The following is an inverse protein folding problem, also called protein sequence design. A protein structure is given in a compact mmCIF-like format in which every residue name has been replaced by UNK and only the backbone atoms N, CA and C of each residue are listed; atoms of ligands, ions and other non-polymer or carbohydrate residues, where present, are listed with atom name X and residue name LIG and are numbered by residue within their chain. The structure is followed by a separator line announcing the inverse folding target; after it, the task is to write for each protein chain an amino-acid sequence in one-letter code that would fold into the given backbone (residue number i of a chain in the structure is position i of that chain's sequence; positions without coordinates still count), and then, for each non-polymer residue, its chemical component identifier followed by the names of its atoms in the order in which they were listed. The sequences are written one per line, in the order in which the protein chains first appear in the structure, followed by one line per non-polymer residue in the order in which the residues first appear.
data_IF_932050866086
#
_entry.id   IF_932050866086
#
_cell.length_a   1.000
_cell.length_b   1.000
_cell.length_c   1.000
_cell.angle_alpha   90.00
_cell.angle_beta   90.00
_cell.angle_gamma   90.00
#
_symmetry.space_group_name_H-M   'P 1'
#
loop_
_entity.id
_entity.type
_entity.pdbx_description
1 polymer ?
#
# COMPACT_ATOMS: atom_id res chain seq x y z
N UNK A 1 10.87 -4.02 -18.38
CA UNK A 1 9.80 -4.54 -17.96
C UNK A 1 9.80 -3.81 -16.14
N UNK A 2 8.72 -2.95 -16.07
CA UNK A 2 7.99 -2.52 -14.48
C UNK A 2 6.99 -3.78 -13.93
N UNK A 3 7.22 -4.51 -12.07
CA UNK A 3 6.49 -5.64 -12.35
C UNK A 3 4.96 -4.69 -11.13
N UNK A 4 4.58 -5.73 -10.75
CA UNK A 4 3.02 -5.56 -9.95
C UNK A 4 3.69 -4.93 -8.76
N UNK A 5 4.04 -4.18 -8.38
CA UNK A 5 3.86 -3.46 -6.97
C UNK A 5 2.69 -2.53 -6.51
N UNK A 6 2.39 -3.13 -5.19
CA UNK A 6 1.44 -3.46 -4.55
C UNK A 6 1.63 -1.54 -3.32
N UNK A 7 2.49 -1.13 -3.29
CA UNK A 7 2.92 0.05 -2.52
C UNK A 7 2.55 1.17 -3.46
N UNK A 8 3.29 1.04 -4.63
CA UNK A 8 2.62 2.07 -5.90
C UNK A 8 1.58 2.14 -6.35
N UNK A 9 0.49 0.84 -6.48
CA UNK A 9 -0.62 0.50 -7.00
C UNK A 9 -1.41 -0.45 -6.74
N UNK A 10 -2.32 -0.32 -6.13
CA UNK A 10 -3.07 -1.05 -5.21
C UNK A 10 -4.17 -2.12 -6.50
N UNK A 11 -4.25 -1.21 -7.20
CA UNK A 11 -5.44 -2.11 -8.19
C UNK A 11 -5.56 -1.37 -9.70
N UNK A 12 -6.10 -1.96 -10.30
CA UNK A 12 -6.21 -1.95 -11.79
C UNK A 12 -7.76 -1.90 -12.35
N UNK A 13 -8.58 -0.80 -12.90
CA UNK A 13 -9.41 -0.97 -13.99
C UNK A 13 -8.89 -1.88 -15.78
N UNK A 14 -9.05 -2.50 -15.98
CA UNK A 14 -9.28 -2.80 -17.48
C UNK A 14 -10.66 -3.00 -18.20
N UNK A 15 -10.33 -2.11 -19.15
CA UNK A 15 -11.76 -2.08 -20.42
C UNK A 15 -11.21 -2.95 -21.13
N UNK A 16 -12.32 -3.88 -21.91
CA UNK A 16 -11.78 -4.90 -22.52
C UNK A 16 -12.99 -4.76 -23.76
N UNK A 17 -12.62 -4.40 -25.08
CA UNK A 17 -13.42 -3.87 -25.66
C UNK A 17 -13.38 -5.27 -26.99
N UNK A 18 -14.47 -6.09 -27.09
CA UNK A 18 -14.67 -6.94 -28.42
C UNK A 18 -15.30 -6.25 -29.54
N UNK A 19 -14.99 -6.58 -30.62
CA UNK A 19 -15.34 -6.06 -32.05
C UNK A 19 -15.78 -7.11 -33.08
N UNK A 20 -17.01 -7.19 -33.48
CA UNK A 20 -17.20 -8.05 -34.61
C UNK A 20 -16.85 -7.45 -35.85
N UNK A 21 -15.45 -8.37 -36.73
CA UNK A 21 -15.10 -7.41 -38.06
C UNK A 21 -16.15 -7.08 -38.82
N UNK A 22 -17.30 -7.63 -39.47
CA UNK A 22 -18.46 -7.79 -40.06
C UNK A 22 -19.53 -6.86 -39.78
N UNK A 23 -19.94 -6.99 -39.00
CA UNK A 23 -20.87 -6.08 -38.50
C UNK A 23 -20.82 -4.42 -37.67
N UNK A 24 -18.85 -5.03 -37.31
CA UNK A 24 -18.93 -3.49 -36.80
C UNK A 24 -19.01 -2.99 -35.78
N UNK A 25 -20.05 -4.24 -34.44
CA UNK A 25 -20.18 -3.92 -33.41
C UNK A 25 -19.17 -4.27 -32.48
N UNK A 26 -19.22 -3.19 -31.39
CA UNK A 26 -18.45 -3.34 -30.10
C UNK A 26 -19.19 -3.78 -29.06
N UNK A 27 -18.89 -4.20 -28.14
CA UNK A 27 -18.86 -4.16 -26.73
C UNK A 27 -17.82 -4.19 -25.78
N UNK A 28 -18.01 -3.76 -24.78
CA UNK A 28 -16.96 -2.96 -23.58
C UNK A 28 -17.54 -4.42 -22.06
N UNK A 29 -16.43 -4.63 -21.76
CA UNK A 29 -16.06 -5.21 -20.40
C UNK A 29 -15.24 -4.72 -19.45
N UNK A 30 -15.90 -4.17 -18.00
CA UNK A 30 -14.83 -3.94 -17.00
C UNK A 30 -14.43 -5.33 -16.49
N UNK A 31 -13.20 -5.20 -16.01
CA UNK A 31 -12.50 -5.48 -15.61
C UNK A 31 -11.38 -5.23 -13.86
N UNK A 32 -12.10 -5.72 -12.26
CA UNK A 32 -11.27 -5.38 -11.85
C UNK A 32 -10.03 -6.17 -11.32
N UNK A 33 -8.99 -5.78 -11.51
CA UNK A 33 -7.92 -6.39 -11.00
C UNK A 33 -7.72 -5.83 -9.61
N UNK A 34 -7.26 -6.12 -8.11
CA UNK A 34 -7.46 -6.38 -6.78
C UNK A 34 -5.43 -7.14 -6.80
N UNK A 35 -4.44 -6.66 -6.52
CA UNK A 35 -3.04 -6.82 -5.67
C UNK A 35 -3.44 -7.21 -4.90
N UNK A 36 -2.24 -8.32 -4.39
CA UNK A 36 -2.37 -8.74 -3.22
C UNK A 36 -1.38 -8.10 -2.19
N UNK A 37 -1.27 -7.34 -1.37
CA UNK A 37 0.04 -7.03 -0.36
C UNK A 37 0.75 -8.27 -0.30
N UNK A 38 2.01 -7.88 -0.11
CA UNK A 38 3.39 -8.97 0.11
C UNK A 38 4.19 -7.77 1.46
N UNK A 39 4.27 -8.61 2.40
CA UNK A 39 5.32 -8.35 3.55
C UNK A 39 6.96 -8.23 2.84
N UNK A 40 7.13 -7.05 1.85
CA UNK A 40 8.45 -6.83 1.17
C UNK A 40 8.98 -5.48 1.83
N UNK A 41 8.48 -4.59 2.20
CA UNK A 41 8.98 -3.60 3.01
C UNK A 41 9.38 -3.85 4.40
N UNK A 42 10.60 -3.75 4.56
CA UNK A 42 11.02 -4.01 6.14
C UNK A 42 10.34 -2.27 7.32
N UNK A 43 10.38 -2.69 7.92
CA UNK A 43 10.19 -1.64 8.67
C UNK A 43 11.36 -0.78 9.19
N UNK A 44 11.03 0.65 9.38
CA UNK A 44 12.26 1.65 9.62
C UNK A 44 12.11 2.46 11.31
N UNK A 45 12.82 2.70 11.55
CA UNK A 45 12.86 3.75 12.38
C UNK A 45 12.58 5.05 12.19
N UNK A 46 12.08 5.54 12.70
CA UNK A 46 11.82 7.43 12.60
C UNK A 46 12.99 8.17 12.57
N UNK A 47 13.66 7.74 12.88
CA UNK A 47 14.96 8.73 13.72
C UNK A 47 16.34 7.60 13.74
N UNK A 48 17.75 8.05 13.68
CA UNK A 48 18.55 7.05 13.55
C UNK A 48 19.25 6.84 14.97
N UNK A 49 18.79 7.71 16.08
CA UNK A 49 19.18 8.02 17.58
C UNK A 49 17.57 8.47 18.71
N UNK A 50 17.36 7.55 19.18
CA UNK A 50 16.09 8.24 19.90
C UNK A 50 16.95 8.24 21.60
N UNK A 51 16.32 9.19 21.94
CA UNK A 51 17.09 9.90 23.11
C UNK A 51 16.11 10.63 23.63
N UNK A 52 16.32 10.00 25.24
CA UNK A 52 14.81 10.51 26.24
C UNK A 52 15.69 10.93 27.83
N UNK A 53 15.02 11.38 28.34
CA UNK A 53 15.62 11.58 29.75
C UNK A 53 14.47 11.48 30.39
N UNK A 54 14.61 11.44 31.83
CA UNK A 54 13.83 10.81 33.07
C UNK A 54 14.31 11.20 34.29
N UNK A 55 13.20 11.83 35.14
CA UNK A 55 13.46 12.34 36.29
C UNK A 55 14.07 11.21 37.50
N UNK A 56 14.73 11.51 38.46
CA UNK A 56 15.28 10.46 39.42
C UNK A 56 13.93 9.86 40.38
N UNK A 57 13.01 11.08 40.59
CA UNK A 57 12.01 10.52 41.75
C UNK A 57 10.77 10.11 40.52
N UNK A 58 10.95 9.95 39.19
CA UNK A 58 9.80 9.92 38.70
C UNK A 58 9.31 8.69 38.34
N UNK A 59 8.34 7.74 38.60
CA UNK A 59 7.53 6.67 38.42
C UNK A 59 7.52 6.05 37.17
N UNK A 60 7.63 4.45 36.86
CA UNK A 60 7.75 4.20 35.69
C UNK A 60 5.56 4.41 34.84
N UNK A 61 4.71 4.72 35.60
CA UNK A 61 4.00 5.31 35.33
C UNK A 61 3.39 6.22 35.21
N UNK A 62 4.14 7.34 35.81
CA UNK A 62 3.97 8.72 35.74
C UNK A 62 5.00 9.09 34.46
N UNK A 63 5.83 8.43 34.07
CA UNK A 63 6.72 8.48 32.92
C UNK A 63 5.46 7.89 31.42
N UNK A 64 4.91 7.08 32.00
CA UNK A 64 4.32 6.34 30.36
C UNK A 64 3.00 6.78 30.58
N UNK A 65 2.89 8.06 31.51
CA UNK A 65 1.05 8.46 31.57
C UNK A 65 1.86 10.18 31.10
N UNK A 66 2.36 10.24 30.10
CA UNK A 66 3.41 11.92 29.63
C UNK A 66 3.52 11.70 28.23
#
# INVERSE_FOLDING_TARGET
MVGLDYENQMNYTLTITAMDMRSQVTSDKQFHIILRDKNDVVPRFTVDRFTGTIEEEQTPIEFMER
#
